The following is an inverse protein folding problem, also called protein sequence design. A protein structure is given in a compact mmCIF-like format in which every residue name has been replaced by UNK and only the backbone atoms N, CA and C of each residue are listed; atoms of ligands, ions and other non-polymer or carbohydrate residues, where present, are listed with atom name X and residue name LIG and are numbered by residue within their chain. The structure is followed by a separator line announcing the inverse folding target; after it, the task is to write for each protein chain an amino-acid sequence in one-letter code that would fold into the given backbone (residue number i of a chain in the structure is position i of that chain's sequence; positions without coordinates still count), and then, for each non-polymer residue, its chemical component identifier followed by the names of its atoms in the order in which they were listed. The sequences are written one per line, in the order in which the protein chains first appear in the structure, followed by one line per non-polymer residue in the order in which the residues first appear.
data_IF_105614584783
#
_entry.id   IF_105614584783
#
_cell.length_a   1.000
_cell.length_b   1.000
_cell.length_c   1.000
_cell.angle_alpha   90.00
_cell.angle_beta   90.00
_cell.angle_gamma   90.00
#
_symmetry.space_group_name_H-M   'P 1'
#
loop_
_entity.id
_entity.type
_entity.pdbx_description
1 polymer ?
#
# COMPACT_ATOMS: atom_id res chain seq x y z
N UNK A 1 -32.51 -7.20 15.51
CA UNK A 1 -31.79 -8.07 14.89
C UNK A 1 -31.58 -7.86 13.26
N UNK A 2 -33.08 -7.69 12.57
CA UNK A 2 -33.15 -7.78 11.05
C UNK A 2 -32.20 -6.57 10.53
N UNK A 3 -31.92 -5.20 11.49
CA UNK A 3 -31.39 -4.09 10.68
C UNK A 3 -29.35 -4.04 11.19
N UNK A 4 -29.07 -5.38 11.91
CA UNK A 4 -28.11 -5.73 12.21
C UNK A 4 -27.25 -6.16 10.76
N UNK A 5 -27.87 -7.09 10.53
CA UNK A 5 -27.32 -7.46 9.46
C UNK A 5 -26.89 -7.26 7.75
N UNK A 6 -27.87 -6.42 7.66
CA UNK A 6 -27.54 -5.32 6.33
C UNK A 6 -26.09 -4.57 6.35
N UNK A 7 -26.18 -4.01 7.78
CA UNK A 7 -25.34 -3.10 8.11
C UNK A 7 -23.92 -3.60 8.65
N UNK A 8 -23.77 -5.39 8.84
CA UNK A 8 -22.50 -5.75 9.01
C UNK A 8 -22.55 -6.38 7.57
N UNK A 9 -22.87 -6.65 6.83
CA UNK A 9 -22.57 -6.85 5.11
C UNK A 9 -21.98 -6.25 4.49
N UNK A 10 -22.11 -4.52 4.81
CA UNK A 10 -21.63 -3.00 4.11
C UNK A 10 -20.91 -3.27 4.72
N UNK A 11 -20.01 -3.57 6.15
CA UNK A 11 -18.86 -3.07 6.75
C UNK A 11 -18.01 -4.00 6.18
N UNK A 12 -18.58 -5.34 5.93
CA UNK A 12 -17.83 -6.74 5.42
C UNK A 12 -17.07 -6.16 4.26
N UNK A 13 -18.09 -5.57 3.40
CA UNK A 13 -17.59 -4.70 1.80
C UNK A 13 -16.44 -3.80 1.86
N UNK A 14 -16.70 -2.98 2.82
CA UNK A 14 -15.96 -1.86 2.51
C UNK A 14 -14.90 -2.40 3.17
N UNK A 15 -14.70 -3.23 4.42
CA UNK A 15 -13.29 -4.03 5.04
C UNK A 15 -12.57 -4.58 4.02
N UNK A 16 -13.18 -5.42 2.77
CA UNK A 16 -12.53 -6.10 1.26
C UNK A 16 -12.03 -5.06 0.24
N UNK A 17 -12.55 -4.40 0.63
CA UNK A 17 -12.23 -2.75 -0.89
C UNK A 17 -10.87 -2.34 0.26
N UNK A 18 -10.59 -2.23 1.34
CA UNK A 18 -9.96 -1.57 2.10
C UNK A 18 -8.50 -2.56 1.87
N UNK A 19 -8.86 -3.63 2.39
CA UNK A 19 -7.67 -5.25 2.45
C UNK A 19 -7.10 -5.05 1.14
N UNK A 20 -8.25 -4.96 0.14
CA UNK A 20 -7.18 -5.29 -1.68
C UNK A 20 -6.74 -4.04 -1.95
N UNK A 21 -6.94 -2.63 -1.39
CA UNK A 21 -6.17 -1.59 -1.67
C UNK A 21 -5.00 -1.52 -1.37
N UNK A 22 -4.93 -2.06 0.16
CA UNK A 22 -3.71 -2.03 0.80
C UNK A 22 -2.77 -3.66 0.18
N UNK A 23 -3.50 -4.47 -0.51
CA UNK A 23 -2.94 -5.90 -0.78
C UNK A 23 -1.71 -4.78 -2.07
N UNK A 24 -2.29 -4.30 -3.12
CA UNK A 24 -2.05 -3.79 -4.04
C UNK A 24 -0.83 -2.96 -3.97
N UNK A 25 -0.68 -1.99 -2.61
CA UNK A 25 0.39 -0.88 -2.35
C UNK A 25 1.46 -1.75 -1.77
N UNK A 26 0.87 -2.88 -1.35
CA UNK A 26 2.14 -4.03 -0.57
C UNK A 26 2.98 -4.18 -2.14
N UNK A 27 2.12 -5.04 -2.97
CA UNK A 27 2.72 -5.43 -4.19
C UNK A 27 3.52 -4.11 -5.02
N UNK A 28 2.86 -3.18 -4.85
CA UNK A 28 4.10 -2.07 -5.55
C UNK A 28 5.09 -1.56 -4.72
N UNK A 29 4.89 -1.50 -3.93
CA UNK A 29 6.49 -1.24 -2.97
C UNK A 29 7.31 -2.40 -3.16
N UNK A 30 7.38 -4.01 -3.00
CA UNK A 30 7.68 -4.23 -3.04
C UNK A 30 8.33 -4.51 -4.88
N UNK A 31 7.31 -4.32 -5.91
CA UNK A 31 7.90 -4.37 -7.23
C UNK A 31 9.00 -3.09 -7.36
N UNK A 32 8.73 -1.61 -6.46
CA UNK A 32 9.31 -0.86 -7.10
C UNK A 32 10.80 -1.09 -6.26
N UNK A 33 11.15 -1.73 -5.06
CA UNK A 33 12.28 -2.53 -4.48
C UNK A 33 13.09 -3.07 -5.13
N UNK A 34 11.95 -4.08 -5.84
CA UNK A 34 12.87 -5.42 -6.97
C UNK A 34 13.68 -4.08 -8.09
N UNK A 35 13.30 -3.23 -8.65
CA UNK A 35 13.17 -1.90 -9.58
C UNK A 35 14.86 -1.33 -9.32
N UNK A 36 14.50 -1.18 -8.22
CA UNK A 36 16.21 -0.42 -6.95
C UNK A 36 16.97 -1.29 -7.32
N UNK A 37 17.01 -2.37 -6.44
CA UNK A 37 18.02 -3.83 -6.80
C UNK A 37 18.47 -4.04 -7.99
N UNK A 38 17.49 -3.72 -9.34
CA UNK A 38 18.06 -4.24 -10.78
C UNK A 38 18.71 -3.05 -11.03
N UNK A 39 18.32 -1.80 -11.14
CA UNK A 39 19.09 -0.17 -11.25
C UNK A 39 20.27 -0.44 -10.61
N UNK A 40 20.62 -0.92 -9.26
CA UNK A 40 22.07 -0.62 -8.74
C UNK A 40 22.12 -1.92 -9.10
N UNK A 41 22.51 -2.92 -9.95
CA UNK A 41 22.91 -3.93 -10.17
C UNK A 41 22.96 -3.81 -11.67
N UNK A 42 22.80 -3.34 -12.00
CA UNK A 42 22.98 -2.56 -13.41
C UNK A 42 24.33 -0.89 -13.18
N UNK A 43 24.45 -0.68 -12.26
CA UNK A 43 25.58 0.37 -12.00
C UNK A 43 24.58 1.91 -12.32
N UNK A 44 23.35 1.78 -12.46
CA UNK A 44 22.44 2.45 -12.49
C UNK A 44 22.16 3.30 -11.12
N UNK A 45 23.52 4.13 -10.58
CA UNK A 45 23.24 4.94 -9.23
C UNK A 45 21.95 5.77 -9.48
N UNK A 46 21.94 6.66 -10.51
CA UNK A 46 20.57 7.94 -10.40
C UNK A 46 19.63 7.37 -11.04
N UNK A 47 19.23 6.16 -11.66
CA UNK A 47 17.71 5.47 -11.19
C UNK A 47 17.58 4.53 -9.97
N UNK A 48 18.76 4.08 -9.13
CA UNK A 48 18.65 3.40 -8.08
C UNK A 48 18.15 4.69 -6.79
N UNK A 49 19.22 5.29 -7.30
CA UNK A 49 18.59 7.23 -6.39
C UNK A 49 16.75 7.47 -6.45
N UNK A 50 16.43 7.47 -7.91
CA UNK A 50 15.08 7.74 -7.43
C UNK A 50 14.34 7.12 -6.94
N UNK A 51 14.32 5.63 -7.38
CA UNK A 51 13.17 4.61 -6.82
C UNK A 51 13.58 4.83 -5.00
N UNK A 52 14.75 4.62 -4.65
CA UNK A 52 14.72 5.08 -3.54
C UNK A 52 14.30 6.06 -2.49
N UNK A 53 14.38 7.22 -3.52
CA UNK A 53 13.46 8.74 -3.15
C UNK A 53 11.87 8.05 -3.16
N UNK A 54 11.78 7.45 -4.00
CA UNK A 54 10.03 7.37 -4.31
C UNK A 54 9.49 6.62 -3.44
N UNK A 55 10.50 5.29 -3.24
CA UNK A 55 9.92 4.31 -1.88
C UNK A 55 10.40 5.17 -0.62
N UNK A 56 10.85 5.94 -0.33
CA UNK A 56 10.66 6.55 0.57
C UNK A 56 10.08 7.60 1.05
N UNK A 57 9.77 8.30 0.00
CA UNK A 57 9.36 9.61 0.21
C UNK A 57 7.58 9.62 -0.42
N UNK A 58 7.14 8.73 -1.02
CA UNK A 58 5.77 8.76 -1.46
C UNK A 58 5.13 7.42 -1.32
N UNK A 59 5.56 5.89 -1.46
CA UNK A 59 4.82 4.45 -1.13
C UNK A 59 4.89 4.51 -0.10
N UNK A 60 5.97 4.11 0.95
CA UNK A 60 5.76 3.82 2.38
C UNK A 60 5.06 5.03 2.99
N UNK A 61 4.88 6.74 3.18
CA UNK A 61 4.13 7.12 3.71
C UNK A 61 3.01 7.35 3.42
N UNK A 62 2.37 6.85 2.13
CA UNK A 62 1.00 6.27 1.65
C UNK A 62 0.42 5.00 2.47
N UNK A 63 0.88 4.22 1.79
CA UNK A 63 1.01 2.82 3.05
C UNK A 63 0.17 3.45 4.69
N UNK A 64 1.28 4.13 5.18
CA UNK A 64 1.02 4.50 6.26
C UNK A 64 -0.06 5.15 6.37
N UNK A 65 -0.26 6.00 5.66
CA UNK A 65 -1.59 6.61 6.32
C UNK A 65 -2.82 6.07 5.53
N UNK A 66 -2.81 5.26 5.09
CA UNK A 66 -3.59 4.17 4.15
C UNK A 66 -4.41 3.26 5.81
N UNK A 67 -3.16 2.58 6.27
CA UNK A 67 -3.19 2.35 7.69
C UNK A 67 -3.41 2.96 8.52
N UNK A 68 -2.86 4.05 8.83
CA UNK A 68 -3.59 5.10 9.79
C UNK A 68 -5.07 5.47 9.67
N UNK A 69 -5.65 5.64 8.49
CA UNK A 69 -6.61 6.04 8.23
C UNK A 69 -7.92 4.78 8.78
N UNK A 70 -7.38 3.48 8.42
CA UNK A 70 -8.28 2.19 8.86
C UNK A 70 -8.14 1.97 10.08
N UNK A 71 -7.18 2.39 11.06
CA UNK A 71 -7.22 2.09 12.53
C UNK A 71 -8.10 2.61 12.82
N UNK A 72 -8.17 3.99 12.46
CA UNK A 72 -9.36 5.31 12.64
C UNK A 72 -10.62 4.93 12.53
N UNK A 73 -11.24 3.84 11.29
CA UNK A 73 -12.57 3.62 11.37
C UNK A 73 -12.73 1.90 12.08
N UNK A 74 -11.80 0.94 12.16
CA UNK A 74 -12.25 -0.31 13.43
C UNK A 74 -12.22 0.29 14.82
#
# INVERSE_FOLDING_TARGET
MALILPVLKGLVNVMEIVTFIQFIEEEAIQSAALGVFLAIRGKSYRGASLGITLLRGQLIPHLRDINDVVVMVA
#
